data_IF_950459190641
#
_entry.id   IF_950459190641
#
_cell.length_a   1.000
_cell.length_b   1.000
_cell.length_c   1.000
_cell.angle_alpha   90.00
_cell.angle_beta   90.00
_cell.angle_gamma   90.00
#
_symmetry.space_group_name_H-M   'P 1'
#
loop_
_entity.id
_entity.type
_entity.pdbx_description
1 polymer ?
#
# COMPACT_ATOMS: atom_id res chain seq x y z
N UNK A 1 17.68 -42.96 23.38
CA UNK A 1 16.82 -44.26 23.19
C UNK A 1 15.43 -44.55 24.06
N UNK A 2 15.46 -43.97 24.94
CA UNK A 2 14.32 -43.95 25.64
C UNK A 2 13.10 -43.09 25.64
N UNK A 3 12.89 -42.07 25.02
CA UNK A 3 11.96 -41.40 24.55
C UNK A 3 11.39 -42.04 22.98
N UNK A 4 12.51 -42.55 22.28
CA UNK A 4 11.32 -42.95 21.28
C UNK A 4 11.02 -44.61 21.50
N UNK A 5 11.22 -45.59 22.60
CA UNK A 5 10.33 -46.04 22.99
C UNK A 5 9.09 -46.10 23.88
N UNK A 6 9.07 -44.54 24.47
CA UNK A 6 7.88 -43.82 24.63
C UNK A 6 6.84 -43.71 23.79
N UNK A 7 7.11 -42.93 22.54
CA UNK A 7 6.66 -42.39 21.56
C UNK A 7 5.50 -43.45 21.45
N UNK A 8 6.53 -44.41 21.01
CA UNK A 8 5.81 -45.89 19.97
C UNK A 8 5.08 -46.24 20.97
N UNK A 9 4.75 -46.58 22.21
CA UNK A 9 3.84 -47.51 23.05
C UNK A 9 2.97 -46.33 23.32
N UNK A 10 2.89 -45.30 23.51
CA UNK A 10 2.02 -44.07 23.52
C UNK A 10 1.20 -43.96 22.18
N UNK A 11 1.50 -43.73 21.03
CA UNK A 11 1.07 -43.78 19.38
C UNK A 11 0.04 -45.07 19.11
N UNK A 12 0.49 -46.00 19.28
CA UNK A 12 0.99 -47.17 18.67
C UNK A 12 -0.18 -48.27 19.28
N UNK A 13 -0.47 -48.23 20.99
CA UNK A 13 -1.40 -48.90 21.40
C UNK A 13 -0.97 -50.40 21.27
N UNK A 14 0.04 -50.92 21.15
CA UNK A 14 0.58 -51.84 20.21
C UNK A 14 0.97 -52.74 21.09
N UNK A 15 0.48 -54.27 21.88
CA UNK A 15 1.55 -55.19 22.27
C UNK A 15 2.90 -55.51 21.64
N UNK A 16 3.98 -55.76 22.88
CA UNK A 16 5.29 -55.75 22.23
C UNK A 16 5.60 -57.07 21.16
N UNK A 17 5.15 -57.73 20.70
CA UNK A 17 5.46 -59.20 19.94
C UNK A 17 5.51 -58.98 18.52
N UNK A 18 5.40 -58.36 17.88
CA UNK A 18 5.29 -58.89 15.98
C UNK A 18 5.54 -57.84 15.54
N UNK A 19 5.75 -56.51 15.72
CA UNK A 19 6.50 -55.55 14.58
C UNK A 19 7.69 -54.80 14.77
N UNK A 20 8.53 -55.85 14.05
CA UNK A 20 9.94 -55.18 13.91
C UNK A 20 9.85 -54.39 12.51
N UNK A 21 9.36 -53.36 12.86
CA UNK A 21 9.68 -51.81 11.99
C UNK A 21 10.74 -51.97 11.43
N UNK A 22 11.14 -52.05 10.04
CA UNK A 22 12.84 -51.50 9.29
C UNK A 22 13.11 -49.84 10.06
N UNK A 23 14.33 -49.97 10.55
CA UNK A 23 14.31 -48.42 10.75
C UNK A 23 14.41 -47.48 9.71
N UNK A 24 14.24 -47.58 8.65
CA UNK A 24 14.08 -46.89 8.13
C UNK A 24 12.61 -46.14 7.49
N UNK A 25 11.85 -47.18 7.62
CA UNK A 25 10.44 -47.02 7.25
C UNK A 25 9.74 -45.76 9.07
N UNK A 26 10.59 -46.36 10.28
CA UNK A 26 9.90 -44.77 11.31
C UNK A 26 10.40 -43.95 10.79
N UNK A 27 12.21 -43.70 10.32
CA UNK A 27 12.41 -42.48 10.26
C UNK A 27 11.65 -41.95 8.90
N UNK A 28 11.35 -42.66 7.99
CA UNK A 28 9.94 -42.15 6.96
C UNK A 28 9.02 -41.67 7.82
N UNK A 29 7.92 -42.15 8.52
CA UNK A 29 7.08 -42.04 8.91
C UNK A 29 7.11 -40.69 10.01
N UNK A 30 8.15 -40.29 10.78
CA UNK A 30 8.81 -39.44 12.06
C UNK A 30 8.87 -37.97 10.77
N UNK A 31 9.70 -38.42 9.67
CA UNK A 31 10.02 -36.78 8.69
C UNK A 31 8.42 -37.14 8.23
N UNK A 32 7.95 -37.70 7.87
CA UNK A 32 6.48 -37.26 7.50
C UNK A 32 5.52 -36.70 8.22
N UNK A 33 5.68 -37.12 9.22
CA UNK A 33 4.91 -35.86 11.05
C UNK A 33 5.32 -34.98 11.21
N UNK A 34 6.32 -34.78 10.87
CA UNK A 34 7.48 -33.33 10.87
C UNK A 34 6.72 -32.46 9.30
N UNK A 35 6.90 -32.85 8.49
CA UNK A 35 6.60 -31.79 7.51
C UNK A 35 5.30 -31.70 7.30
N UNK A 36 4.12 -32.62 7.60
CA UNK A 36 2.72 -32.59 8.19
C UNK A 36 2.74 -31.18 8.70
N UNK A 37 3.82 -31.45 10.17
CA UNK A 37 3.35 -30.06 11.32
C UNK A 37 3.54 -28.98 10.92
N UNK A 38 4.70 -28.91 10.05
CA UNK A 38 5.36 -27.66 9.41
C UNK A 38 4.25 -26.99 8.46
N UNK A 39 3.37 -27.87 7.33
CA UNK A 39 2.86 -27.52 6.44
C UNK A 39 1.47 -26.55 7.15
N UNK A 40 0.91 -27.41 8.63
CA UNK A 40 -0.05 -26.70 9.27
C UNK A 40 0.41 -25.63 10.01
N UNK A 41 1.75 -25.65 10.69
CA UNK A 41 2.16 -24.44 11.00
C UNK A 41 2.33 -23.19 10.38
N UNK A 42 2.38 -23.56 8.81
CA UNK A 42 2.62 -22.53 7.79
C UNK A 42 1.30 -22.18 7.50
N UNK A 43 0.34 -22.87 7.60
CA UNK A 43 -1.11 -22.57 7.34
C UNK A 43 -1.64 -21.86 8.44
N UNK A 44 -1.53 -22.17 9.36
CA UNK A 44 -1.84 -21.15 10.61
C UNK A 44 -1.28 -20.07 10.87
N UNK A 45 0.17 -19.63 10.84
CA UNK A 45 0.96 -18.67 10.05
C UNK A 45 0.42 -17.50 9.54
N UNK A 46 -0.12 -18.29 8.17
CA UNK A 46 -0.73 -16.94 6.87
C UNK A 46 -2.11 -17.16 7.68
N UNK A 47 -2.95 -17.55 8.21
CA UNK A 47 -4.51 -17.58 8.70
C UNK A 47 -4.23 -16.68 9.75
N UNK A 48 -3.28 -16.22 10.69
CA UNK A 48 -2.54 -16.09 11.78
C UNK A 48 -2.28 -14.47 11.46
N UNK A 49 -1.65 -14.43 10.38
CA UNK A 49 -1.34 -12.90 9.99
C UNK A 49 -2.50 -12.20 9.32
N UNK A 50 -3.48 -12.91 8.44
CA UNK A 50 -4.75 -12.46 7.82
C UNK A 50 -5.67 -11.79 8.99
N UNK A 51 -5.72 -12.67 10.28
CA UNK A 51 -6.76 -12.03 11.55
C UNK A 51 -5.80 -10.83 12.10
N UNK A 52 -4.32 -11.01 12.42
CA UNK A 52 -4.03 -9.63 13.00
C UNK A 52 -4.25 -8.69 11.78
N UNK A 53 -3.91 -8.69 10.70
CA UNK A 53 -4.18 -7.42 10.07
C UNK A 53 -5.53 -6.90 10.44
N UNK A 54 -6.35 -7.55 9.97
CA UNK A 54 -7.55 -7.05 10.18
C UNK A 54 -7.87 -6.47 11.41
N UNK A 55 -7.43 -7.30 12.42
CA UNK A 55 -7.90 -6.74 14.00
C UNK A 55 -6.85 -5.20 14.10
N UNK A 56 -5.81 -5.41 13.26
CA UNK A 56 -5.06 -4.00 13.31
C UNK A 56 -5.85 -3.12 12.70
N UNK A 57 -6.64 -3.01 11.29
CA UNK A 57 -7.32 -2.29 10.38
C UNK A 57 -8.39 -2.19 11.18
N UNK A 58 -9.09 -2.93 12.15
CA UNK A 58 -10.22 -2.60 12.77
C UNK A 58 -9.99 -1.22 13.64
N UNK A 59 -8.71 -1.96 14.59
CA UNK A 59 -8.36 -0.91 15.47
C UNK A 59 -7.70 0.44 15.05
N UNK A 60 -6.65 0.34 13.97
CA UNK A 60 -6.47 1.76 13.36
C UNK A 60 -8.08 2.52 13.06
N UNK A 61 -9.08 1.75 12.64
CA UNK A 61 -10.45 2.06 11.81
C UNK A 61 -11.03 2.60 13.18
N UNK A 62 -10.90 2.11 14.10
CA UNK A 62 -11.51 2.80 15.68
C UNK A 62 -10.47 3.83 16.41
N UNK A 63 -9.31 4.03 16.08
CA UNK A 63 -8.45 4.93 16.48
C UNK A 63 -8.67 6.28 15.41
N UNK A 64 -8.64 6.34 14.53
CA UNK A 64 -8.86 7.00 13.28
C UNK A 64 -10.50 7.73 13.05
N UNK A 65 -11.84 7.31 13.72
CA UNK A 65 -12.86 8.07 14.25
C UNK A 65 -13.21 8.86 15.53
N UNK A 66 -12.06 9.07 16.23
CA UNK A 66 -12.37 9.76 17.81
C UNK A 66 -11.07 10.74 17.53
N UNK A 67 -10.15 11.37 16.44
CA UNK A 67 -9.07 12.18 16.23
C UNK A 67 -9.88 13.59 15.99
N UNK A 68 -10.15 14.43 16.70
CA UNK A 68 -10.71 15.65 16.94
C UNK A 68 -9.93 16.43 15.89
N UNK A 69 -10.56 16.81 14.48
CA UNK A 69 -9.45 17.73 13.27
C UNK A 69 -9.25 18.69 13.94
N UNK A 70 -7.59 18.78 13.89
CA UNK A 70 -6.37 19.45 13.79
C UNK A 70 -7.14 20.86 13.22
N UNK A 71 -6.06 21.90 13.60
CA UNK A 71 -6.51 23.11 12.79
C UNK A 71 -5.82 22.89 11.15
N UNK A 72 -4.79 22.57 11.13
CA UNK A 72 -4.38 22.21 9.94
C UNK A 72 -5.01 21.23 9.05
N UNK A 73 -5.55 20.23 9.55
CA UNK A 73 -6.51 19.61 8.89
C UNK A 73 -7.36 19.97 8.26
N UNK A 74 -8.43 21.09 9.06
CA UNK A 74 -9.70 21.75 8.71
C UNK A 74 -9.36 22.58 7.45
N UNK A 75 -8.24 23.50 7.32
CA UNK A 75 -7.35 24.24 6.49
C UNK A 75 -7.14 23.33 4.84
N UNK A 76 -6.46 22.09 5.22
CA UNK A 76 -6.64 21.18 4.15
C UNK A 76 -7.84 20.90 3.83
N UNK A 77 -8.31 20.55 4.17
CA UNK A 77 -10.23 20.09 4.11
C UNK A 77 -11.14 21.09 2.84
N UNK A 78 -10.35 22.25 3.51
CA UNK A 78 -11.26 23.33 2.98
C UNK A 78 -10.57 23.39 1.31
N UNK A 79 -8.80 23.22 1.25
CA UNK A 79 -8.15 23.70 0.03
C UNK A 79 -8.09 22.92 -0.82
N UNK A 80 -8.12 21.53 -0.28
CA UNK A 80 -8.59 19.99 -1.01
C UNK A 80 -9.36 19.32 -0.93
N UNK A 81 -10.54 19.97 -1.35
CA UNK A 81 -12.30 19.17 -1.43
C UNK A 81 -12.65 19.15 -2.97
N UNK A 82 -11.95 18.89 -3.95
CA UNK A 82 -12.21 17.94 -4.83
C UNK A 82 -13.02 16.90 -4.42
N UNK A 83 -14.14 16.75 -5.44
CA UNK A 83 -14.87 15.51 -5.31
C UNK A 83 -14.76 14.66 -5.96
N UNK A 84 -14.95 13.10 -5.20
CA UNK A 84 -14.81 11.77 -6.36
C UNK A 84 -15.18 12.10 -7.80
N UNK A 85 -16.18 12.31 -8.01
CA UNK A 85 -16.32 12.72 -9.05
C UNK A 85 -15.98 13.33 -10.16
N UNK A 86 -15.04 14.09 -9.61
CA UNK A 86 -14.25 15.07 -10.33
C UNK A 86 -13.10 13.90 -10.75
N UNK A 87 -12.72 13.72 -9.88
CA UNK A 87 -11.48 12.53 -10.01
C UNK A 87 -12.09 11.50 -10.88
N UNK A 88 -12.97 10.83 -10.99
CA UNK A 88 -13.36 9.52 -11.78
C UNK A 88 -13.34 10.16 -12.61
N UNK A 89 -14.06 11.45 -13.23
CA UNK A 89 -14.38 11.98 -14.57
C UNK A 89 -13.14 11.89 -15.29
N UNK A 90 -11.80 12.68 -14.67
CA UNK A 90 -10.74 12.95 -15.17
C UNK A 90 -9.89 11.40 -15.18
N UNK A 91 -10.46 10.80 -14.62
CA UNK A 91 -10.03 9.44 -14.94
C UNK A 91 -10.25 8.25 -16.01
N UNK A 92 -11.07 8.75 -16.38
CA UNK A 92 -11.99 7.92 -17.55
C UNK A 92 -12.10 8.90 -19.04
N UNK A 93 -11.64 10.12 -18.85
CA UNK A 93 -11.36 11.06 -20.17
C UNK A 93 -9.89 11.33 -20.53
N UNK A 94 -8.47 11.13 -19.30
CA UNK A 94 -7.40 10.87 -19.44
C UNK A 94 -6.75 9.55 -19.29
N UNK A 95 -7.10 8.67 -18.85
CA UNK A 95 -6.56 7.17 -18.27
C UNK A 95 -6.78 6.19 -19.27
N UNK A 96 -7.04 5.01 -18.95
CA UNK A 96 -6.50 4.03 -19.64
C UNK A 96 -8.39 3.32 -20.03
N UNK A 97 -8.75 3.02 -21.04
CA UNK A 97 -10.18 2.73 -21.84
C UNK A 97 -10.89 2.34 -20.52
N UNK A 98 -10.37 1.08 -20.27
CA UNK A 98 -11.14 0.26 -19.33
C UNK A 98 -10.23 -0.48 -18.14
N UNK A 99 -10.79 -0.03 -16.86
CA UNK A 99 -10.55 -0.75 -15.66
C UNK A 99 -10.21 -1.93 -15.61
N UNK A 100 -8.53 -2.39 -15.70
CA UNK A 100 -8.12 -3.92 -15.50
C UNK A 100 -8.65 -4.80 -14.52
N UNK A 101 -9.11 -5.86 -14.72
CA UNK A 101 -9.22 -6.73 -14.16
C UNK A 101 -8.62 -7.57 -13.17
N UNK A 102 -7.45 -7.73 -13.46
CA UNK A 102 -6.34 -8.22 -12.22
C UNK A 102 -5.02 -8.01 -12.86
N UNK A 103 -3.90 -7.83 -12.15
CA UNK A 103 -2.61 -7.46 -12.22
C UNK A 103 -1.98 -8.01 -13.67
N UNK A 104 -2.48 -8.77 -14.01
CA UNK A 104 -1.53 -9.69 -15.30
C UNK A 104 -1.67 -8.83 -16.39
N UNK A 105 -3.10 -8.13 -16.47
CA UNK A 105 -3.47 -7.44 -17.45
C UNK A 105 -2.55 -5.86 -17.97
N UNK A 106 -1.72 -5.48 -16.21
CA UNK A 106 -1.10 -4.19 -16.74
C UNK A 106 -0.05 -4.57 -17.66
N UNK A 107 0.46 -6.08 -18.43
CA UNK A 107 1.65 -6.27 -19.24
C UNK A 107 0.72 -6.16 -20.63
N UNK A 108 -0.17 -6.38 -20.55
CA UNK A 108 -1.00 -6.06 -22.17
C UNK A 108 -1.43 -4.24 -22.79
N UNK A 109 -1.40 -3.18 -21.66
CA UNK A 109 -1.62 -2.26 -21.98
C UNK A 109 0.18 -1.17 -21.28
N UNK A 110 1.18 -2.39 -21.31
CA UNK A 110 2.37 -1.82 -21.01
C UNK A 110 2.36 -0.42 -21.75
N UNK A 111 2.05 -0.46 -23.25
CA UNK A 111 2.57 1.23 -23.92
C UNK A 111 1.73 2.37 -23.79
N UNK A 112 0.73 1.83 -22.82
CA UNK A 112 -0.53 3.51 -22.48
C UNK A 112 0.13 3.81 -21.59
N UNK A 113 0.65 2.66 -20.21
CA UNK A 113 0.92 2.91 -19.22
C UNK A 113 2.69 2.81 -18.80
N UNK A 114 3.29 3.69 -18.11
CA UNK A 114 4.47 3.96 -17.48
C UNK A 114 4.55 3.10 -16.10
N UNK A 115 5.61 2.12 -15.60
CA UNK A 115 5.98 1.72 -14.89
C UNK A 115 6.48 2.11 -14.01
N UNK A 116 6.54 2.74 -12.98
CA UNK A 116 6.83 3.90 -12.25
C UNK A 116 7.83 2.97 -11.37
N UNK A 117 8.89 3.51 -10.75
CA UNK A 117 10.12 3.28 -9.48
C UNK A 117 10.47 4.18 -8.82
N UNK A 118 10.91 4.06 -7.53
CA UNK A 118 11.21 5.08 -6.25
C UNK A 118 12.82 5.46 -7.49
N UNK A 119 12.56 7.02 -6.70
CA UNK A 119 13.76 7.82 -7.42
C UNK A 119 14.26 8.62 -6.56
N UNK A 120 14.50 10.07 -6.66
CA UNK A 120 15.47 10.91 -6.45
C UNK A 120 14.06 11.88 -5.79
N UNK A 121 13.08 11.87 -6.47
CA UNK A 121 11.98 13.21 -5.81
C UNK A 121 10.82 11.98 -4.89
N UNK A 122 10.56 10.51 -5.10
CA UNK A 122 9.73 10.18 -4.38
C UNK A 122 9.89 8.72 -3.94
N UNK A 123 9.21 7.83 -3.14
CA UNK A 123 9.49 6.50 -2.77
C UNK A 123 8.32 5.98 -2.82
N UNK A 124 8.36 4.90 -3.59
CA UNK A 124 7.01 4.21 -3.44
C UNK A 124 6.97 2.72 -2.27
N UNK A 125 6.03 2.98 -1.65
CA UNK A 125 6.00 2.43 -0.51
C UNK A 125 5.34 0.44 -0.76
N UNK A 126 5.37 -0.24 0.02
CA UNK A 126 4.65 -1.81 -0.52
C UNK A 126 3.66 -1.78 -0.66
N UNK A 127 3.07 -2.02 -2.11
CA UNK A 127 2.19 -1.42 -2.78
C UNK A 127 1.11 -3.17 -2.16
N UNK A 128 0.01 -3.18 -1.48
CA UNK A 128 -0.60 -4.39 -1.13
C UNK A 128 -2.07 -4.54 -2.06
N UNK A 129 -2.44 -3.19 -2.46
CA UNK A 129 -4.24 -3.34 -3.38
C UNK A 129 -3.67 -2.50 -4.15
N UNK A 130 -2.62 -2.30 -4.54
CA UNK A 130 -2.51 -1.72 -5.91
C UNK A 130 -1.14 -1.99 -6.87
N UNK A 131 -0.69 -1.83 -8.08
CA UNK A 131 0.32 -1.93 -9.13
C UNK A 131 0.96 -0.59 -9.44
N UNK A 132 2.56 -0.19 -9.59
CA UNK A 132 2.98 0.55 -9.72
C UNK A 132 3.13 0.81 -11.10
N UNK A 133 1.93 1.39 -11.13
CA UNK A 133 2.05 1.66 -13.06
C UNK A 133 1.00 2.89 -12.86
N UNK A 134 1.52 3.89 -13.99
CA UNK A 134 0.73 5.34 -14.44
C UNK A 134 0.50 5.42 -15.72
N UNK A 135 -0.51 6.35 -16.47
CA UNK A 135 -0.18 7.22 -17.25
C UNK A 135 1.00 8.13 -17.55
N UNK A 136 1.09 8.20 -18.59
CA UNK A 136 2.58 9.31 -19.25
C UNK A 136 2.26 10.76 -18.01
N UNK A 137 1.34 10.91 -18.39
CA UNK A 137 1.02 12.68 -17.70
C UNK A 137 0.91 12.25 -16.50
N UNK A 138 0.20 11.11 -15.90
CA UNK A 138 0.22 11.12 -14.49
C UNK A 138 1.55 10.68 -14.04
N UNK A 139 2.46 9.80 -14.17
CA UNK A 139 3.92 9.80 -13.97
C UNK A 139 4.85 11.34 -13.93
N UNK A 140 4.19 12.08 -14.63
CA UNK A 140 5.46 13.36 -15.35
C UNK A 140 4.54 14.16 -13.99
N UNK A 141 3.47 14.09 -13.21
CA UNK A 141 3.14 15.19 -13.15
C UNK A 141 3.39 14.58 -11.08
N UNK A 142 3.17 13.34 -10.90
CA UNK A 142 4.21 12.67 -10.18
C UNK A 142 5.55 12.73 -9.95
N UNK A 143 6.23 13.38 -10.71
CA UNK A 143 8.29 13.53 -10.92
C UNK A 143 7.81 14.77 -10.32
N UNK A 144 7.26 15.79 -11.05
CA UNK A 144 6.85 16.99 -10.48
C UNK A 144 6.38 17.90 -9.65
N UNK A 145 5.76 17.18 -8.87
CA UNK A 145 4.83 17.16 -7.64
C UNK A 145 6.59 17.31 -6.83
N UNK A 146 7.24 15.88 -6.73
CA UNK A 146 8.67 15.78 -5.91
C UNK A 146 9.39 16.98 -6.57
N UNK A 147 10.00 17.27 -7.15
CA UNK A 147 10.63 18.32 -7.96
C UNK A 147 10.35 19.14 -6.72
N UNK A 148 9.63 19.88 -7.39
CA UNK A 148 8.79 21.36 -6.61
C UNK A 148 9.24 20.67 -5.51
N UNK A 149 8.63 19.84 -4.79
CA UNK A 149 9.07 20.27 -2.76
C UNK A 149 10.10 20.21 -2.94
N UNK A 150 11.20 19.53 -3.81
CA UNK A 150 12.73 19.45 -3.21
C UNK A 150 12.96 20.88 -3.90
N UNK A 151 12.83 21.45 -4.62
CA UNK A 151 12.90 23.18 -4.64
C UNK A 151 12.79 23.77 -3.71
N UNK A 152 11.41 23.57 -3.13
CA UNK A 152 10.55 24.68 -2.20
C UNK A 152 11.85 24.39 -0.97
N UNK A 153 11.67 23.06 -0.75
CA UNK A 153 12.86 22.30 0.54
C UNK A 153 14.27 23.06 0.98
N UNK A 154 14.93 23.13 -0.60
CA UNK A 154 16.22 24.00 -0.91
C UNK A 154 15.99 25.50 -0.60
N UNK A 155 14.76 25.89 -1.29
CA UNK A 155 14.75 27.29 -1.01
C UNK A 155 15.24 28.20 0.79
N UNK A 156 14.51 26.74 1.77
CA UNK A 156 14.07 27.12 2.73
C UNK A 156 15.58 26.66 3.58
N UNK A 157 16.32 25.90 3.35
CA UNK A 157 17.15 25.12 3.82
C UNK A 157 17.12 24.56 4.59
N UNK A 158 16.14 23.29 3.87
CA UNK A 158 15.69 22.47 4.70
C UNK A 158 16.21 21.00 3.65
N UNK A 159 16.68 20.14 4.89
CA UNK A 159 17.16 18.73 4.27
C UNK A 159 16.34 18.25 2.76
N UNK A 160 16.80 17.56 1.54
CA UNK A 160 15.70 17.04 0.22
C UNK A 160 15.56 15.77 1.27
N UNK A 161 13.78 15.54 0.87
CA UNK A 161 13.31 14.61 1.25
C UNK A 161 12.46 13.59 0.55
N UNK A 162 12.30 12.85 -0.16
CA UNK A 162 11.33 11.75 -0.33
C UNK A 162 9.84 12.34 -0.29
N UNK A 163 9.08 12.24 -0.90
CA UNK A 163 7.37 11.99 -0.75
C UNK A 163 7.28 10.80 -1.13
N UNK A 164 6.13 10.00 -0.21
CA UNK A 164 5.72 8.62 -0.27
C UNK A 164 4.95 8.19 -0.77
N UNK A 165 4.57 7.39 -1.86
CA UNK A 165 3.46 7.42 -2.46
C UNK A 165 3.32 5.78 -1.98
N UNK A 166 1.85 5.90 -1.61
CA UNK A 166 0.84 4.28 -0.95
C UNK A 166 -0.06 4.15 -2.11
N UNK A 167 -0.66 4.53 -2.58
CA UNK A 167 -1.49 4.24 -3.72
C UNK A 167 -1.65 4.46 -5.29
N UNK A 168 -1.58 3.46 -6.27
CA UNK A 168 -1.16 3.98 -7.40
C UNK A 168 -2.89 3.07 -8.53
N UNK A 169 -2.14 2.56 -9.75
CA UNK A 169 -3.24 2.19 -9.99
C UNK A 169 -3.82 0.95 -9.54
N UNK A 170 -5.29 0.90 -9.47
CA UNK A 170 -5.76 -0.39 -8.78
C UNK A 170 -6.59 -1.38 -9.86
N UNK A 171 -6.09 -2.55 -10.08
CA UNK A 171 -7.44 -3.79 -10.59
C UNK A 171 -9.08 -3.73 -9.72
N UNK A 172 -9.29 -4.47 -10.73
CA UNK A 172 -10.59 -4.48 -10.06
C UNK A 172 -10.51 -5.91 -8.85
N UNK A 173 -9.90 -6.86 -9.02
CA UNK A 173 -9.24 -7.93 -7.62
C UNK A 173 -8.85 -6.68 -6.30
N UNK A 174 -7.67 -6.34 -6.78
CA UNK A 174 -7.53 -5.11 -5.74
C UNK A 174 -8.39 -4.42 -4.89
N UNK A 175 -10.05 -4.07 -5.85
CA UNK A 175 -10.70 -3.89 -5.09
C UNK A 175 -11.81 -4.39 -4.51
N UNK A 176 -11.84 -5.22 -4.51
CA UNK A 176 -12.21 -6.39 -4.00
C UNK A 176 -11.74 -6.84 -2.93
N UNK A 177 -10.66 -7.39 -3.12
CA UNK A 177 -9.75 -7.30 -1.82
C UNK A 177 -9.79 -6.06 -1.02
N UNK A 178 -9.24 -5.10 -1.42
CA UNK A 178 -9.84 -3.92 -0.23
C UNK A 178 -11.46 -3.98 0.43
N UNK A 179 -12.13 -4.29 -0.26
CA UNK A 179 -13.16 -4.11 0.34
C UNK A 179 -13.48 -5.83 1.14
N UNK A 180 -12.83 -7.07 1.35
CA UNK A 180 -13.28 -7.68 1.99
C UNK A 180 -12.29 -7.34 3.32
N UNK A 181 -11.53 -7.05 3.01
CA UNK A 181 -10.75 -6.05 4.32
C UNK A 181 -11.05 -5.04 4.85
N UNK A 182 -12.52 -5.16 5.08
CA UNK A 182 -13.25 -3.78 5.53
C UNK A 182 -12.74 -2.23 5.30
N UNK A 183 -12.28 -2.26 3.98
CA UNK A 183 -12.46 -0.43 3.33
C UNK A 183 -13.66 -0.29 2.79
N UNK A 184 -14.45 0.34 3.83
CA UNK A 184 -15.60 0.92 3.25
C UNK A 184 -15.13 2.02 1.88
N UNK A 185 -14.37 2.59 1.83
CA UNK A 185 -14.14 3.24 0.81
C UNK A 185 -13.22 2.72 -0.47
N UNK A 186 -13.64 1.53 -0.32
CA UNK A 186 -13.30 0.75 -1.56
C UNK A 186 -14.47 0.98 -2.58
N UNK A 187 -14.26 1.05 -3.59
CA UNK A 187 -15.73 1.66 -5.16
C UNK A 187 -14.76 1.08 -6.07
N UNK A 188 -15.50 0.38 -6.96
CA UNK A 188 -15.08 -0.02 -8.15
C UNK A 188 -15.17 1.18 -9.14
N UNK A 189 -16.21 1.96 -8.61
CA UNK A 189 -15.95 3.64 -9.06
C UNK A 189 -14.67 4.21 -8.83
N UNK A 190 -13.66 4.04 -9.15
CA UNK A 190 -12.69 4.31 -8.14
C UNK A 190 -11.55 4.50 -9.42
N UNK A 191 -11.49 6.34 -8.92
CA UNK A 191 -10.43 6.78 -10.17
C UNK A 191 -8.65 6.33 -10.34
N UNK A 192 -9.12 5.53 -9.16
CA UNK A 192 -7.28 4.69 -9.28
C UNK A 192 -7.42 3.29 -10.43
N UNK A 193 -8.38 3.20 -10.77
CA UNK A 193 -8.71 1.91 -11.63
C UNK A 193 -8.15 2.55 -13.31
N UNK A 194 -7.77 3.89 -13.18
CA UNK A 194 -7.68 4.46 -14.66
C UNK A 194 -6.35 4.96 -14.73
N UNK A 195 -5.43 4.58 -13.70
CA UNK A 195 -4.18 5.10 -14.18
C UNK A 195 -3.61 6.60 -13.95
N UNK A 196 -4.63 6.75 -13.50
CA UNK A 196 -4.00 8.41 -13.56
C UNK A 196 -4.37 9.16 -12.09
N UNK A 197 -4.41 8.48 -11.20
CA UNK A 197 -4.53 8.83 -9.77
C UNK A 197 -3.55 7.85 -8.55
N UNK A 198 -3.13 8.70 -7.71
CA UNK A 198 -1.90 8.31 -6.95
C UNK A 198 -2.01 8.70 -5.54
N UNK A 199 -1.82 8.34 -4.27
CA UNK A 199 -1.71 8.60 -3.40
C UNK A 199 -0.41 8.89 -2.72
N UNK A 200 -0.29 10.49 -1.82
CA UNK A 200 0.97 10.74 -1.10
C UNK A 200 0.74 10.64 0.15
N UNK A 201 1.63 9.88 0.87
CA UNK A 201 1.11 10.30 2.35
C UNK A 201 1.28 11.23 2.84
N UNK A 202 0.75 11.85 3.58
CA UNK A 202 1.39 13.27 4.52
C UNK A 202 1.89 12.78 5.72
N UNK A 203 1.90 11.68 6.69
CA UNK A 203 2.11 10.97 7.81
C UNK A 203 3.47 10.68 8.07
N UNK A 204 4.31 11.09 6.95
CA UNK A 204 5.81 10.87 6.68
C UNK A 204 6.76 10.99 5.58
N UNK A 205 8.00 11.13 5.32
CA UNK A 205 8.83 11.47 4.87
C UNK A 205 9.94 10.78 4.84
N UNK A 206 10.67 10.60 3.40
CA UNK A 206 11.96 10.19 3.35
C UNK A 206 12.87 10.79 3.16
N UNK A 207 14.00 11.38 4.65
CA UNK A 207 14.92 12.32 4.19
C UNK A 207 16.47 11.56 3.41
N UNK A 208 16.91 12.44 2.79
CA UNK A 208 17.82 12.24 1.94
C UNK A 208 18.60 12.74 2.26
N UNK A 209 19.99 12.13 2.23
CA UNK A 209 21.48 13.28 2.87
C UNK A 209 21.31 13.50 3.88
N UNK A 210 22.62 14.55 4.36
CA UNK A 210 22.66 14.86 5.70
C UNK A 210 22.44 16.46 5.51
N UNK A 211 22.94 16.97 4.33
CA UNK A 211 22.95 18.55 4.37
C UNK A 211 21.28 19.18 3.83
N UNK A 212 21.60 20.21 5.02
CA UNK A 212 20.42 21.17 5.12
C UNK A 212 19.73 20.85 6.71
N UNK A 213 18.73 22.32 7.22
CA UNK A 213 18.16 21.86 8.29
C UNK A 213 17.10 20.53 8.44
N UNK A 214 16.93 19.91 10.11
CA UNK A 214 15.76 19.15 9.99
C UNK A 214 14.60 19.99 9.97
N UNK A 215 13.26 18.76 9.28
CA UNK A 215 12.17 19.04 9.33
C UNK A 215 11.16 18.19 9.99
N UNK A 216 9.96 18.71 10.40
CA UNK A 216 9.19 17.89 11.29
C UNK A 216 7.80 17.52 9.93
N UNK A 217 7.30 16.37 10.19
CA UNK A 217 6.10 16.12 9.25
C UNK A 217 5.42 16.78 9.00
N UNK A 218 4.65 17.79 9.94
CA UNK A 218 4.04 19.14 9.46
C UNK A 218 4.46 19.86 8.76
N UNK A 219 5.87 20.39 8.69
CA UNK A 219 6.38 21.49 7.82
C UNK A 219 6.67 20.95 6.71
N UNK A 220 7.30 19.60 6.67
CA UNK A 220 6.71 18.92 5.25
C UNK A 220 5.72 18.94 4.83
N UNK A 221 4.26 18.73 5.55
CA UNK A 221 3.14 18.65 4.85
C UNK A 221 2.82 20.12 4.19
N UNK A 222 2.97 21.42 5.16
CA UNK A 222 2.67 22.46 4.41
C UNK A 222 3.28 23.06 3.32
N UNK A 223 4.59 22.25 2.87
CA UNK A 223 5.41 23.24 1.84
C UNK A 223 4.65 21.62 0.60
N UNK A 224 4.05 20.77 1.27
CA UNK A 224 4.28 19.80 -0.19
C UNK A 224 2.64 20.32 -0.30
N UNK A 225 1.67 20.61 0.79
CA UNK A 225 0.37 21.10 0.49
C UNK A 225 0.56 22.73 -0.75
N UNK A 226 1.69 23.58 -0.17
CA UNK A 226 1.44 24.62 -0.97
C UNK A 226 1.58 24.33 -2.70
N UNK A 227 2.64 23.08 -2.64
CA UNK A 227 3.18 23.01 -4.08
C UNK A 227 1.76 22.26 -4.63
N UNK A 228 1.35 21.29 -4.02
CA UNK A 228 -0.46 20.92 -4.57
C UNK A 228 -1.32 21.61 -4.48
N UNK A 229 -0.96 22.98 -4.15
CA UNK A 229 -1.77 23.77 -4.42
C UNK A 229 -1.84 24.66 -5.42
N UNK A 230 -0.70 25.25 -6.04
CA UNK A 230 0.14 25.83 -6.83
C UNK A 230 -0.40 25.14 -7.91
N UNK A 231 -0.03 23.33 -8.18
CA UNK A 231 -0.27 23.27 -9.06
C UNK A 231 -1.70 22.70 -9.94
N UNK A 232 -2.24 22.50 -8.68
CA UNK A 232 -3.85 22.60 -8.32
C UNK A 232 -4.70 24.17 -9.41
N UNK A 233 -3.76 25.16 -9.11
CA UNK A 233 -4.31 26.52 -9.50
C UNK A 233 -3.70 26.29 -11.21
N UNK A 234 -2.85 25.57 -11.45
CA UNK A 234 -2.86 25.41 -12.93
C UNK A 234 -3.24 24.64 -13.15
N UNK A 235 -4.11 24.18 -13.32
CA UNK A 235 -4.95 23.13 -13.58
C UNK A 235 -4.83 22.33 -14.24
N UNK A 236 -3.54 21.54 -13.18
CA UNK A 236 -2.73 20.09 -13.76
C UNK A 236 -3.19 18.96 -12.77
N UNK A 237 -4.20 19.20 -11.90
CA UNK A 237 -4.48 18.04 -11.05
C UNK A 237 -6.02 18.27 -9.88
N UNK A 238 -6.60 17.19 -9.88
CA UNK A 238 -7.89 17.30 -8.68
C UNK A 238 -6.93 16.90 -7.40
N UNK A 239 -7.14 17.72 -6.28
CA UNK A 239 -6.29 17.07 -5.28
C UNK A 239 -7.72 17.28 -3.69
N UNK A 240 -7.98 15.78 -3.09
CA UNK A 240 -8.53 15.61 -1.99
C UNK A 240 -7.64 15.46 -0.60
N UNK A 241 -7.80 15.97 0.16
CA UNK A 241 -7.45 15.54 1.68
C UNK A 241 -8.08 14.38 1.88
N UNK A 242 -7.57 13.34 2.22
CA UNK A 242 -7.99 12.00 2.80
C UNK A 242 -6.96 11.78 4.54
N UNK A 243 -8.35 12.34 5.34
CA UNK A 243 -8.18 12.88 6.94
C UNK A 243 -7.72 11.16 7.32
N UNK A 244 -8.56 9.94 6.92
CA UNK A 244 -8.89 8.69 7.62
C UNK A 244 -7.38 8.05 6.83
N UNK A 245 -6.85 7.90 5.76
CA UNK A 245 -5.97 7.13 4.85
C UNK A 245 -4.76 8.12 5.26
N UNK A 246 -4.81 9.19 5.67
CA UNK A 246 -3.53 10.36 5.81
C UNK A 246 -2.91 10.42 4.53
N UNK A 247 -3.46 10.79 3.18
CA UNK A 247 -2.90 11.38 2.35
C UNK A 247 -3.52 11.95 1.30
N UNK A 248 -2.47 12.90 0.67
CA UNK A 248 -3.08 13.67 -0.42
C UNK A 248 -3.93 12.25 -1.62
N UNK A 249 -5.16 12.40 -2.17
CA UNK A 249 -5.22 11.85 -3.16
C UNK A 249 -5.00 12.73 -4.10
N UNK A 250 -4.62 12.33 -5.40
CA UNK A 250 -4.09 13.18 -6.67
C UNK A 250 -4.63 12.24 -7.90
N UNK A 251 -5.21 13.19 -9.05
CA UNK A 251 -5.66 12.83 -10.09
C UNK A 251 -5.01 13.75 -10.91
N UNK A 252 -4.56 13.00 -11.77
CA UNK A 252 -3.62 14.19 -12.99
C UNK A 252 -4.69 14.53 -13.90
N UNK A 253 -4.36 15.59 -14.44
CA UNK A 253 -5.10 16.31 -15.78
C UNK A 253 -4.57 16.60 -16.92
N UNK A 254 -3.06 16.06 -16.84
CA UNK A 254 -1.93 15.92 -18.21
C UNK A 254 -2.11 14.89 -18.52
#
# INVERSE_FOLDING_TARGET
MVLLDYIATFVLGADNTKYKMKKKTVILALVGIMLLGIGVLYHYRATARRYLSAIVHKIEARFTTTTTLRSADSRYVKMFNDTNPLHLKAGKELGIEKPLDNRNEAKEVERELVKIKSNKHYKIDHLTHSIPYLTRGAAELLDLIGEKFNEELKSQGIASHRIIVTSVLRTKEDIELLQESGNVNASQNSAHCYATTFDITYARYEKRGASGKSADAETLTEILADVLQELKKQDKCYVKYEIRQRCFHITSRI
#
